data_IF_882782819489
#
_entry.id   IF_882782819489
#
_cell.length_a   1.000
_cell.length_b   1.000
_cell.length_c   1.000
_cell.angle_alpha   90.00
_cell.angle_beta   90.00
_cell.angle_gamma   90.00
#
_symmetry.space_group_name_H-M   'P 1'
#
loop_
_entity.id
_entity.type
_entity.pdbx_description
1 polymer ?
#
# COMPACT_ATOMS: atom_id res chain seq x y z
N UNK A 1 11.01 -0.37 0.71
CA UNK A 1 11.74 0.77 1.34
C UNK A 1 13.43 1.05 0.67
N UNK A 2 13.89 0.07 1.63
CA UNK A 2 15.42 0.16 1.76
C UNK A 2 16.11 -0.29 0.05
N UNK A 3 15.99 -1.15 -0.69
CA UNK A 3 15.68 -1.21 -2.61
C UNK A 3 15.87 0.74 -2.89
N UNK A 4 14.81 0.72 -2.72
CA UNK A 4 14.65 2.32 -3.04
C UNK A 4 15.17 3.10 -3.07
N UNK A 5 15.92 3.45 -1.39
CA UNK A 5 16.57 4.14 -0.49
C UNK A 5 18.10 3.98 -1.22
N UNK A 6 18.64 3.30 -1.39
CA UNK A 6 19.98 2.55 -1.83
C UNK A 6 20.02 3.39 -3.10
N UNK A 7 19.27 2.86 -4.45
CA UNK A 7 19.11 3.22 -5.63
C UNK A 7 18.89 5.10 -5.43
N UNK A 8 18.24 5.63 -4.48
CA UNK A 8 17.95 6.95 -4.61
C UNK A 8 18.80 7.59 -4.14
N UNK A 9 19.98 7.18 -3.27
CA UNK A 9 21.41 7.58 -2.89
C UNK A 9 22.22 8.84 -3.99
N UNK A 10 21.95 8.29 -5.48
CA UNK A 10 22.55 8.41 -5.92
C UNK A 10 21.85 8.77 -7.34
N UNK A 11 20.56 9.44 -7.59
CA UNK A 11 19.77 9.18 -8.89
C UNK A 11 20.26 9.69 -10.21
N UNK A 12 21.36 10.43 -9.72
CA UNK A 12 21.84 11.07 -11.29
C UNK A 12 22.63 9.74 -11.85
N UNK A 13 23.53 8.95 -10.92
CA UNK A 13 23.97 7.62 -11.65
C UNK A 13 22.96 6.50 -12.31
N UNK A 14 21.94 6.33 -11.21
CA UNK A 14 20.40 5.40 -11.80
C UNK A 14 19.93 6.08 -13.27
N UNK A 15 19.77 7.66 -12.79
CA UNK A 15 19.56 8.05 -14.65
C UNK A 15 20.82 7.88 -15.55
N UNK A 16 21.55 8.02 -15.40
CA UNK A 16 22.53 7.50 -16.56
C UNK A 16 22.72 6.11 -17.42
N UNK A 17 22.33 5.17 -16.13
CA UNK A 17 22.57 3.42 -16.20
C UNK A 17 21.47 2.97 -16.70
N UNK A 18 20.22 3.49 -16.80
CA UNK A 18 18.77 2.89 -16.89
C UNK A 18 18.37 3.88 -18.04
N UNK A 19 18.57 4.88 -18.21
CA UNK A 19 18.00 6.20 -19.37
C UNK A 19 16.84 7.12 -18.54
N UNK A 20 16.08 7.99 -18.84
CA UNK A 20 15.15 8.31 -18.17
C UNK A 20 14.11 7.45 -18.48
N UNK A 21 13.87 6.37 -19.95
CA UNK A 21 12.49 6.06 -19.57
C UNK A 21 13.18 4.92 -18.69
N UNK A 22 13.86 4.20 -18.01
CA UNK A 22 14.16 3.23 -17.42
C UNK A 22 14.10 3.77 -15.94
N UNK A 23 14.30 4.98 -15.96
CA UNK A 23 14.25 5.95 -14.46
C UNK A 23 12.87 6.05 -14.31
N UNK A 24 11.73 6.53 -15.19
CA UNK A 24 10.38 6.73 -14.98
C UNK A 24 9.58 5.74 -14.61
N UNK A 25 10.18 4.06 -15.29
CA UNK A 25 9.34 2.86 -14.58
C UNK A 25 9.79 2.31 -13.44
N UNK A 26 11.05 3.18 -13.22
CA UNK A 26 11.63 2.47 -11.46
C UNK A 26 11.08 3.20 -10.72
N UNK A 27 10.73 4.47 -10.72
CA UNK A 27 10.01 4.94 -10.08
C UNK A 27 8.19 4.67 -10.11
N UNK A 28 7.73 4.85 -10.82
CA UNK A 28 6.47 3.89 -10.67
C UNK A 28 6.21 3.18 -10.41
N UNK A 29 7.01 1.70 -10.44
CA UNK A 29 6.84 0.18 -9.69
C UNK A 29 7.44 0.63 -8.53
N UNK A 30 8.61 1.14 -8.22
CA UNK A 30 9.19 1.38 -6.71
C UNK A 30 8.99 1.95 -5.72
N UNK A 31 9.10 3.57 -6.38
CA UNK A 31 8.64 4.66 -5.65
C UNK A 31 7.38 4.18 -6.07
N UNK A 32 6.10 4.16 -6.88
CA UNK A 32 4.92 4.46 -6.73
C UNK A 32 4.04 3.33 -5.96
N UNK A 33 4.94 2.22 -5.88
CA UNK A 33 4.31 0.73 -4.89
C UNK A 33 4.23 1.37 -3.20
N UNK A 34 5.77 2.14 -2.63
CA UNK A 34 5.97 2.30 -1.88
C UNK A 34 4.97 3.46 -1.64
N UNK A 35 4.65 4.79 -2.52
CA UNK A 35 4.14 6.10 -2.29
C UNK A 35 2.72 5.75 -1.92
N UNK A 36 1.86 4.61 -2.95
CA UNK A 36 0.19 3.92 -3.20
C UNK A 36 0.24 3.47 -1.56
N UNK A 37 1.03 2.57 -0.95
CA UNK A 37 1.00 2.05 -0.07
C UNK A 37 0.68 2.82 0.72
N UNK A 38 1.40 4.21 1.58
CA UNK A 38 1.39 5.09 2.00
C UNK A 38 0.34 5.66 1.87
N UNK A 39 -0.19 6.41 0.87
CA UNK A 39 -0.90 7.03 0.63
C UNK A 39 -2.76 6.45 0.79
N UNK A 40 -2.51 5.13 0.34
CA UNK A 40 -3.78 4.07 0.36
C UNK A 40 -4.41 4.54 1.88
N UNK A 41 -3.81 4.96 2.84
CA UNK A 41 -4.48 4.73 4.23
C UNK A 41 -4.51 5.85 4.63
N UNK A 42 -3.88 7.15 3.93
CA UNK A 42 -4.25 8.50 4.41
C UNK A 42 -5.57 8.74 3.69
N UNK A 43 -5.89 8.28 2.24
CA UNK A 43 -6.65 8.64 1.66
C UNK A 43 -7.98 7.85 1.85
N UNK A 44 -7.89 6.68 2.53
CA UNK A 44 -9.22 6.41 3.17
C UNK A 44 -9.67 6.59 4.41
N UNK A 45 -8.58 7.18 5.28
CA UNK A 45 -8.92 7.91 6.06
C UNK A 45 -9.46 9.21 6.10
N UNK A 46 -9.03 9.95 5.07
CA UNK A 46 -9.54 11.36 4.66
C UNK A 46 -11.38 10.98 4.25
N UNK A 47 -11.44 10.37 2.78
CA UNK A 47 -12.73 9.42 2.85
C UNK A 47 -13.30 8.95 3.68
N UNK A 48 -13.38 8.58 4.67
CA UNK A 48 -13.51 8.41 6.26
C UNK A 48 -14.08 9.16 7.46
N UNK A 49 -13.61 10.03 7.71
CA UNK A 49 -13.47 11.18 8.88
C UNK A 49 -14.14 11.90 7.62
N UNK A 50 -14.24 12.15 6.44
CA UNK A 50 -15.47 13.19 5.48
C UNK A 50 -16.76 12.96 5.87
N UNK A 51 -17.06 11.48 5.62
CA UNK A 51 -17.95 10.80 5.41
C UNK A 51 -19.03 10.83 6.44
N UNK A 52 -17.91 10.53 8.38
CA UNK A 52 -18.22 10.50 9.15
C UNK A 52 -19.31 12.05 9.68
N UNK A 53 -17.87 12.96 9.22
CA UNK A 53 -18.23 14.46 9.69
C UNK A 53 -19.72 14.57 8.96
N UNK A 54 -19.83 14.46 7.44
CA UNK A 54 -20.78 14.50 6.49
C UNK A 54 -22.67 13.99 7.30
N UNK A 55 -22.29 12.85 7.58
CA UNK A 55 -23.14 11.73 8.57
C UNK A 55 -23.68 12.99 9.79
N UNK A 56 -23.02 13.08 10.32
CA UNK A 56 -22.79 13.75 11.62
C UNK A 56 -23.67 15.38 11.50
N UNK A 57 -23.45 15.83 10.81
CA UNK A 57 -23.33 17.38 10.12
C UNK A 57 -24.43 17.77 9.17
N UNK A 58 -25.87 16.36 9.37
CA UNK A 58 -27.12 16.25 8.36
C UNK A 58 -26.82 16.42 6.92
N UNK A 59 -25.69 16.27 6.58
CA UNK A 59 -25.34 16.14 5.04
C UNK A 59 -24.89 17.41 4.67
N UNK A 60 -24.43 18.45 6.01
CA UNK A 60 -23.81 19.71 5.53
C UNK A 60 -22.36 19.38 5.90
N UNK A 61 -21.11 20.08 4.65
CA UNK A 61 -19.83 20.23 5.12
C UNK A 61 -19.51 21.30 5.56
N UNK A 62 -20.28 22.68 6.07
CA UNK A 62 -20.13 23.83 6.54
C UNK A 62 -19.33 23.59 7.87
N UNK A 63 -18.33 23.88 7.92
CA UNK A 63 -17.27 23.68 9.20
C UNK A 63 -16.52 22.23 9.64
N UNK A 64 -15.99 21.48 8.25
CA UNK A 64 -15.26 20.69 8.36
C UNK A 64 -13.80 21.63 7.53
N UNK A 65 -12.77 21.24 8.41
CA UNK A 65 -11.32 22.25 8.36
C UNK A 65 -10.91 21.91 6.51
N UNK A 66 -11.05 21.40 5.75
CA UNK A 66 -10.80 21.14 4.35
C UNK A 66 -11.69 21.54 4.01
N UNK A 67 -12.70 21.98 4.13
CA UNK A 67 -14.01 22.68 3.22
C UNK A 67 -13.31 23.57 2.05
N UNK A 68 -12.78 24.45 1.95
CA UNK A 68 -12.05 25.49 1.04
C UNK A 68 -11.37 24.84 0.26
N UNK A 69 -10.31 23.87 0.82
CA UNK A 69 -9.55 22.81 0.13
C UNK A 69 -9.91 21.18 -0.57
N UNK A 70 -11.15 21.27 -0.62
CA UNK A 70 -11.59 19.90 -0.91
C UNK A 70 -13.28 20.41 -1.25
N UNK A 71 -13.66 21.11 -2.91
CA UNK A 71 -14.86 21.06 -3.04
C UNK A 71 -15.57 19.83 -3.06
N UNK A 72 -16.50 19.73 -2.65
CA UNK A 72 -17.30 18.40 -2.50
C UNK A 72 -17.54 17.71 -3.08
N UNK A 73 -17.17 18.14 -4.91
CA UNK A 73 -16.98 17.67 -6.20
C UNK A 73 -16.05 16.55 -6.44
N UNK A 74 -14.58 16.92 -5.14
CA UNK A 74 -13.30 16.50 -6.16
C UNK A 74 -13.47 14.82 -4.95
N UNK A 75 -13.76 15.17 -3.88
CA UNK A 75 -14.60 13.97 -2.85
C UNK A 75 -14.95 12.92 -3.61
N UNK A 76 -15.94 13.73 -4.11
CA UNK A 76 -17.21 12.84 -4.93
C UNK A 76 -17.15 11.78 -6.06
N UNK A 77 -15.87 12.24 -6.65
CA UNK A 77 -14.66 11.48 -7.47
C UNK A 77 -13.99 10.41 -7.04
N UNK A 78 -13.19 11.01 -5.63
CA UNK A 78 -12.29 10.22 -4.49
C UNK A 78 -13.08 9.10 -4.25
N UNK A 79 -14.78 9.31 -4.33
CA UNK A 79 -15.26 8.23 -3.97
C UNK A 79 -16.03 7.06 -5.10
N UNK A 80 -16.09 7.37 -6.54
CA UNK A 80 -16.27 6.59 -7.43
C UNK A 80 -14.83 6.20 -7.12
N UNK A 81 -13.85 6.75 -7.96
CA UNK A 81 -12.65 6.06 -7.62
C UNK A 81 -12.48 5.10 -6.80
N UNK A 82 -12.58 5.21 -5.29
CA UNK A 82 -12.47 4.48 -4.45
C UNK A 82 -12.94 2.77 -4.95
N UNK A 83 -14.52 3.10 -4.77
CA UNK A 83 -15.24 2.11 -5.23
C UNK A 83 -15.22 1.28 -6.42
N UNK A 84 -14.66 1.90 -7.87
CA UNK A 84 -14.81 1.60 -8.91
C UNK A 84 -13.18 0.72 -9.08
N UNK A 85 -12.28 1.36 -8.30
CA UNK A 85 -11.19 1.15 -8.66
C UNK A 85 -10.50 0.19 -7.37
N UNK A 86 -10.87 0.26 -6.63
CA UNK A 86 -10.56 -1.26 -5.46
C UNK A 86 -11.98 -2.76 -6.14
N UNK A 87 -13.28 -2.52 -6.66
CA UNK A 87 -13.79 -3.80 -7.30
C UNK A 87 -12.98 -4.12 -8.29
N UNK A 88 -12.57 -3.15 -9.24
CA UNK A 88 -12.21 -4.03 -10.75
C UNK A 88 -10.20 -4.49 -10.24
N UNK A 89 -10.04 -3.92 -9.23
CA UNK A 89 -8.53 -4.86 -8.45
C UNK A 89 -8.62 -5.89 -7.80
N UNK A 90 -9.94 -5.47 -6.98
CA UNK A 90 -10.69 -7.49 -6.77
C UNK A 90 -10.98 -8.50 -7.66
N UNK A 91 -11.82 -8.32 -8.61
CA UNK A 91 -12.39 -8.63 -9.81
C UNK A 91 -10.63 -9.25 -10.54
N UNK A 92 -9.82 -8.45 -10.32
CA UNK A 92 -8.68 -8.84 -11.29
C UNK A 92 -7.62 -10.31 -10.59
N UNK A 93 -8.13 -9.92 -9.58
CA UNK A 93 -7.39 -10.87 -8.57
C UNK A 93 -8.12 -11.96 -8.36
N UNK A 94 -9.70 -12.08 -8.17
CA UNK A 94 -10.53 -13.65 -8.30
C UNK A 94 -10.09 -13.85 -9.91
N UNK A 95 -9.93 -13.07 -11.24
CA UNK A 95 -9.89 -13.49 -12.39
C UNK A 95 -8.37 -14.64 -12.35
N UNK A 96 -7.22 -13.68 -11.47
CA UNK A 96 -6.01 -14.95 -11.50
C UNK A 96 -6.66 -15.80 -10.89
N UNK A 97 -7.13 -16.27 -9.91
CA UNK A 97 -7.48 -17.28 -9.59
C UNK A 97 -7.85 -18.36 -10.02
N UNK A 98 -9.11 -17.82 -10.95
CA UNK A 98 -9.88 -19.19 -12.23
C UNK A 98 -8.93 -19.28 -12.74
N UNK A 99 -8.23 -18.55 -13.65
CA UNK A 99 -7.19 -18.70 -14.19
C UNK A 99 -6.13 -19.81 -14.25
N UNK A 100 -5.83 -19.49 -12.93
CA UNK A 100 -4.24 -20.61 -12.28
C UNK A 100 -5.17 -21.49 -11.66
N UNK A 101 -6.77 -22.20 -11.65
CA UNK A 101 -7.19 -23.56 -11.25
C UNK A 101 -6.94 -23.64 -9.82
N UNK A 102 -7.39 -22.56 -8.90
CA UNK A 102 -7.21 -22.94 -7.29
C UNK A 102 -8.07 -22.04 -6.89
N UNK A 103 -9.71 -22.58 -7.20
CA UNK A 103 -10.86 -22.23 -6.46
C UNK A 103 -10.91 -22.06 -4.58
N UNK A 104 -9.70 -22.58 -3.96
CA UNK A 104 -9.94 -22.45 -2.64
C UNK A 104 -9.21 -21.57 -2.27
N UNK A 105 -8.84 -20.70 -2.82
CA UNK A 105 -7.71 -19.02 -2.47
C UNK A 105 -9.19 -17.69 -3.21
N UNK A 106 -10.24 -18.17 -3.91
CA UNK A 106 -11.05 -17.03 -4.06
C UNK A 106 -11.40 -16.70 -2.80
N UNK A 107 -11.88 -17.05 -1.77
CA UNK A 107 -12.21 -15.98 -0.32
C UNK A 107 -10.37 -15.43 0.03
N UNK A 108 -9.62 -15.85 -0.26
CA UNK A 108 -7.99 -14.93 -0.12
C UNK A 108 -8.44 -13.71 -0.73
N UNK A 109 -8.63 -13.92 -2.21
CA UNK A 109 -8.88 -13.26 -2.91
C UNK A 109 -9.81 -11.84 -3.33
N UNK A 110 -10.89 -12.51 -2.56
CA UNK A 110 -11.86 -11.29 -2.21
C UNK A 110 -11.33 -10.81 -0.70
N UNK A 111 -10.35 -10.67 -0.05
CA UNK A 111 -10.37 -10.52 1.31
C UNK A 111 -9.02 -9.60 0.83
N UNK A 112 -8.69 -9.66 -0.40
CA UNK A 112 -7.80 -8.49 -0.85
C UNK A 112 -8.00 -7.48 -0.22
N UNK A 113 -8.63 -6.35 -0.04
CA UNK A 113 -8.57 -4.99 0.54
C UNK A 113 -8.47 -5.30 2.14
N UNK A 114 -8.77 -6.15 2.89
CA UNK A 114 -7.93 -5.98 4.22
C UNK A 114 -6.49 -6.83 4.04
N UNK A 115 -6.24 -7.19 2.85
CA UNK A 115 -4.98 -7.26 3.09
C UNK A 115 -3.75 -6.23 2.97
N UNK A 116 -4.65 -5.14 2.08
CA UNK A 116 -4.19 -3.96 1.53
C UNK A 116 -4.26 -2.96 3.04
N UNK A 117 -5.08 -3.08 3.64
CA UNK A 117 -4.82 -2.14 5.07
C UNK A 117 -3.86 -2.64 6.08
N UNK A 118 -3.64 -4.24 6.00
CA UNK A 118 -2.49 -4.78 6.77
C UNK A 118 -0.93 -4.13 6.40
N UNK A 119 -0.98 -4.05 4.92
CA UNK A 119 0.28 -3.64 3.87
C UNK A 119 0.28 -1.80 4.21
N UNK A 120 -0.55 -1.86 4.60
CA UNK A 120 -0.05 -0.02 4.73
C UNK A 120 0.03 0.18 5.26
N UNK A 121 -0.63 -0.13 6.72
CA UNK A 121 0.12 -0.16 8.12
C UNK A 121 1.47 -0.58 7.86
N UNK A 122 1.42 -2.03 7.87
CA UNK A 122 2.80 -2.27 8.05
C UNK A 122 3.84 -1.42 7.03
N UNK A 123 3.55 -0.85 6.05
CA UNK A 123 4.72 0.16 5.55
C UNK A 123 4.47 1.44 6.34
N UNK A 124 4.05 1.87 7.05
CA UNK A 124 3.90 3.17 7.86
C UNK A 124 4.71 2.96 9.40
N UNK A 125 4.71 1.33 9.44
CA UNK A 125 5.64 0.74 11.07
C UNK A 125 6.99 0.92 9.61
N UNK A 126 7.33 0.33 8.79
CA UNK A 126 8.50 0.34 8.56
C UNK A 126 9.16 1.61 8.13
N UNK A 127 8.10 2.88 7.70
CA UNK A 127 8.86 3.73 7.50
C UNK A 127 9.39 4.59 8.46
N UNK A 128 8.75 4.64 10.18
CA UNK A 128 8.94 5.14 11.15
C UNK A 128 10.56 4.46 11.51
N UNK A 129 10.49 2.44 11.26
CA UNK A 129 11.62 2.25 12.12
C UNK A 129 13.17 2.47 10.80
N UNK A 130 12.22 3.12 9.56
CA UNK A 130 13.64 3.68 8.56
C UNK A 130 14.61 5.05 9.17
N UNK A 131 13.26 5.81 9.88
CA UNK A 131 13.70 7.38 10.22
C UNK A 131 14.11 7.25 11.92
N UNK A 132 13.74 6.34 12.82
CA UNK A 132 13.88 6.02 14.27
C UNK A 132 14.89 5.16 14.26
N UNK A 133 16.59 4.78 13.45
CA UNK A 133 17.51 4.66 14.00
C UNK A 133 17.77 3.13 13.70
N UNK A 134 16.92 2.30 13.21
CA UNK A 134 16.70 0.74 12.92
C UNK A 134 16.83 0.31 11.21
N UNK A 135 17.54 1.15 10.43
CA UNK A 135 17.62 1.13 8.75
C UNK A 135 17.23 -0.24 8.92
N UNK A 136 18.42 -0.81 9.68
CA UNK A 136 18.48 -2.80 8.94
C UNK A 136 17.82 -3.97 10.00
N UNK A 137 17.18 -3.31 10.55
CA UNK A 137 16.34 -4.20 11.77
C UNK A 137 15.18 -5.04 11.03
N UNK A 138 15.64 -6.19 10.74
CA UNK A 138 14.77 -7.41 10.24
C UNK A 138 13.93 -7.82 11.03
N UNK A 139 12.71 -7.55 11.13
CA UNK A 139 11.82 -8.63 12.20
C UNK A 139 11.80 -9.87 11.42
N UNK A 140 12.90 -10.49 11.66
CA UNK A 140 12.88 -12.34 11.35
C UNK A 140 11.96 -12.73 12.57
N UNK A 141 11.09 -13.94 11.99
CA UNK A 141 10.18 -14.69 12.43
C UNK A 141 11.45 -15.74 13.50
N UNK A 142 11.65 -16.25 14.58
CA UNK A 142 12.15 -16.82 15.09
C UNK A 142 12.13 -18.14 14.19
N UNK A 143 13.46 -18.64 13.12
CA UNK A 143 13.34 -19.66 12.89
C UNK A 143 14.19 -20.43 13.17
N UNK A 144 13.14 -21.47 14.47
CA UNK A 144 13.46 -22.52 15.50
C UNK A 144 13.57 -24.13 15.21
N UNK A 145 14.22 -24.68 13.73
CA UNK A 145 14.26 -26.06 12.99
C UNK A 145 15.31 -26.50 12.69
N UNK A 146 16.11 -25.07 12.03
CA UNK A 146 17.03 -26.01 11.34
C UNK A 146 18.05 -26.60 12.13
N UNK A 147 18.38 -26.33 13.38
CA UNK A 147 19.45 -27.19 14.14
C UNK A 147 18.63 -28.65 14.85
N UNK A 148 17.20 -28.73 14.77
CA UNK A 148 16.55 -29.82 15.29
C UNK A 148 16.76 -30.76 14.51
N UNK A 149 16.54 -30.84 13.20
CA UNK A 149 16.65 -31.94 12.11
C UNK A 149 18.13 -32.25 11.60
N UNK A 150 18.97 -31.51 11.89
CA UNK A 150 20.62 -32.49 11.61
C UNK A 150 21.24 -32.78 12.45
N UNK A 151 20.43 -32.77 14.34
CA UNK A 151 20.91 -33.66 14.91
C UNK A 151 20.21 -35.35 15.39
N UNK A 152 19.15 -35.31 14.25
CA UNK A 152 18.35 -36.90 14.50
C UNK A 152 18.74 -37.77 13.31
N UNK A 153 19.51 -37.16 12.14
CA UNK A 153 19.88 -38.46 11.29
C UNK A 153 21.33 -38.60 11.12
N UNK A 154 22.02 -38.38 12.52
CA UNK A 154 23.23 -38.97 12.53
C UNK A 154 23.14 -39.94 13.31
#
# INVERSE_FOLDING_TARGET
>A
MQTYAVHMRNPFNLLKEVGPLGFIHFQLILGGSIFANLANLLLWAVLGVWTVFFAIHGGTAEGFFLHNFYESTILRYGWINFFIGHTLLILVNVMVVIVRKKPRLILTALLSPFYWLLTSFASYRVLYQLFTKKPYHWEKTTHGISKLLKKQSS
#
